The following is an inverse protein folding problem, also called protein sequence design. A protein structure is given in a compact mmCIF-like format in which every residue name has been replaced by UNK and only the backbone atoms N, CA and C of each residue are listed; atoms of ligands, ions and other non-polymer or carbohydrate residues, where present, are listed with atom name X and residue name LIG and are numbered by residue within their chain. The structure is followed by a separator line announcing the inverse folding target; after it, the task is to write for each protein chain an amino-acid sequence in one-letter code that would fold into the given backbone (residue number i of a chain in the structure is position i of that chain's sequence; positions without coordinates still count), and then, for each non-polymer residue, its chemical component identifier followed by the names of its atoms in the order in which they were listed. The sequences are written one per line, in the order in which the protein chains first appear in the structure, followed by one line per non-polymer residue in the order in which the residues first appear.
data_IF_909330175481
#
_entry.id   IF_909330175481
#
_cell.length_a   1.000
_cell.length_b   1.000
_cell.length_c   1.000
_cell.angle_alpha   90.00
_cell.angle_beta   90.00
_cell.angle_gamma   90.00
#
_symmetry.space_group_name_H-M   'P 1'
#
loop_
_entity.id
_entity.type
_entity.pdbx_description
1 polymer ?
#
# COMPACT_ATOMS: atom_id res chain seq x y z
N UNK A 1 17.98 -27.63 10.47
CA UNK A 1 18.09 -26.20 11.03
C UNK A 1 16.84 -25.26 10.44
N UNK A 2 16.57 -25.04 11.50
CA UNK A 2 15.29 -23.82 11.25
C UNK A 2 15.92 -22.54 10.82
N UNK A 3 15.22 -22.29 9.36
CA UNK A 3 15.39 -20.78 8.81
C UNK A 3 14.39 -19.47 9.98
N UNK A 4 14.88 -18.97 10.65
CA UNK A 4 14.39 -17.53 11.40
C UNK A 4 14.24 -16.87 10.07
N UNK A 5 13.05 -16.60 10.01
CA UNK A 5 12.15 -15.35 8.97
C UNK A 5 12.58 -14.09 9.38
N UNK A 6 12.75 -12.99 9.53
CA UNK A 6 12.99 -11.94 10.10
C UNK A 6 11.42 -10.88 10.30
N UNK A 7 11.43 -10.55 11.51
CA UNK A 7 9.70 -9.53 11.48
C UNK A 7 10.41 -8.69 12.35
N UNK A 8 9.70 -7.14 12.33
CA UNK A 8 10.27 -5.85 12.98
C UNK A 8 9.11 -5.34 13.43
N UNK A 9 9.04 -4.75 14.03
CA UNK A 9 7.74 -3.75 14.63
C UNK A 9 8.45 -2.22 14.63
N UNK A 10 7.76 -1.45 13.72
CA UNK A 10 7.88 -0.32 13.75
C UNK A 10 6.66 0.81 13.77
N UNK A 11 7.12 1.66 14.63
CA UNK A 11 6.57 2.44 15.39
C UNK A 11 6.23 4.05 15.09
N UNK A 12 6.66 4.31 13.78
CA UNK A 12 6.29 5.71 13.46
C UNK A 12 5.84 5.28 11.94
N UNK A 13 5.14 6.19 11.26
CA UNK A 13 4.78 6.52 9.87
C UNK A 13 5.63 6.73 8.63
N UNK A 14 6.90 7.84 9.20
CA UNK A 14 8.50 8.01 8.71
C UNK A 14 8.56 6.74 8.11
N UNK A 15 9.06 5.79 8.97
CA UNK A 15 9.39 4.29 9.41
C UNK A 15 8.85 3.67 8.33
N UNK A 16 7.79 3.64 8.41
CA UNK A 16 6.79 2.84 7.62
C UNK A 16 6.51 3.46 6.43
N UNK A 17 7.28 4.38 5.83
CA UNK A 17 7.17 4.99 4.55
C UNK A 17 8.22 4.46 3.97
N UNK A 18 9.92 4.55 4.75
CA UNK A 18 10.74 3.86 4.67
C UNK A 18 10.90 2.29 4.53
N UNK A 19 10.15 1.36 5.31
CA UNK A 19 10.17 0.20 5.16
C UNK A 19 9.10 -0.32 3.77
N UNK A 20 8.10 0.40 3.21
CA UNK A 20 7.09 0.37 1.88
C UNK A 20 7.86 0.52 0.79
N UNK A 21 9.00 1.24 0.86
CA UNK A 21 9.61 2.06 0.03
C UNK A 21 10.63 1.42 -0.55
N UNK A 22 11.42 0.70 0.14
CA UNK A 22 12.35 -0.77 0.52
C UNK A 22 11.74 -1.37 -0.59
N UNK A 23 10.17 -1.87 0.06
CA UNK A 23 9.81 -3.46 -0.49
C UNK A 23 9.08 -2.57 -1.96
N UNK A 24 9.00 -1.61 -2.78
CA UNK A 24 8.56 -1.21 -3.52
C UNK A 24 9.74 -1.78 -4.53
N UNK A 25 11.37 -0.97 -3.82
CA UNK A 25 12.12 -0.66 -4.52
C UNK A 25 13.09 -2.32 -4.80
N UNK A 26 12.50 -3.33 -4.04
CA UNK A 26 13.13 -4.74 -4.23
C UNK A 26 12.43 -5.39 -5.10
N UNK A 27 10.95 -5.27 -5.28
CA UNK A 27 10.38 -5.93 -5.85
C UNK A 27 10.22 -5.90 -7.01
N UNK A 28 10.19 -7.10 -7.90
CA UNK A 28 10.77 -7.43 -9.28
C UNK A 28 9.35 -7.52 -9.51
N UNK A 29 8.35 -8.00 -9.83
CA UNK A 29 7.19 -8.65 -10.02
C UNK A 29 6.11 -7.95 -9.99
N UNK A 30 5.25 -7.86 -8.64
CA UNK A 30 4.49 -7.41 -8.11
C UNK A 30 4.28 -6.43 -6.64
N UNK A 31 3.91 -5.82 -6.72
CA UNK A 31 3.30 -4.93 -5.51
C UNK A 31 1.21 -5.33 -5.02
N UNK A 32 0.67 -5.22 -3.45
CA UNK A 32 -0.33 -4.94 -3.66
C UNK A 32 -0.57 -4.72 -2.15
N UNK A 33 -1.49 -3.28 -2.59
CA UNK A 33 -1.68 -2.09 -1.35
C UNK A 33 -2.61 -2.14 -0.80
N UNK A 34 -3.30 -1.92 0.30
CA UNK A 34 -4.31 -2.05 0.48
C UNK A 34 -4.27 -0.45 1.93
N UNK A 35 -4.57 0.87 1.46
CA UNK A 35 -4.14 2.08 2.38
C UNK A 35 -5.07 3.50 2.69
N UNK A 36 -5.52 3.12 3.58
CA UNK A 36 -6.09 4.63 3.76
C UNK A 36 -6.09 5.78 2.79
N UNK A 37 -6.71 6.37 2.42
CA UNK A 37 -6.25 8.10 1.75
C UNK A 37 -5.09 8.81 1.84
N UNK A 38 -5.34 9.57 3.33
CA UNK A 38 -4.28 10.35 3.97
C UNK A 38 -3.41 9.80 4.03
N UNK A 39 -2.77 8.46 3.90
CA UNK A 39 -0.99 7.80 4.08
C UNK A 39 -0.76 7.97 2.39
N UNK A 40 -2.11 7.77 1.69
CA UNK A 40 -1.28 7.89 0.10
C UNK A 40 -0.55 9.08 -0.28
N UNK A 41 -1.51 10.26 0.34
CA UNK A 41 -1.01 11.35 0.40
C UNK A 41 0.52 11.83 1.14
N UNK A 42 0.71 11.20 1.85
CA UNK A 42 1.93 11.13 2.73
C UNK A 42 3.27 10.82 2.09
N UNK A 43 2.80 8.84 1.69
CA UNK A 43 4.03 8.29 0.65
C UNK A 43 3.99 9.10 -0.39
N UNK A 44 3.30 10.11 -1.65
CA UNK A 44 3.24 10.76 -2.19
C UNK A 44 4.67 11.91 -2.82
N UNK A 45 4.56 12.47 -0.88
CA UNK A 45 5.81 13.36 -0.54
C UNK A 45 7.17 12.90 -0.30
N UNK A 46 6.83 11.63 -0.05
CA UNK A 46 8.36 10.85 0.17
C UNK A 46 8.56 10.25 -0.91
N UNK A 47 8.19 10.20 -2.03
CA UNK A 47 8.84 9.57 -3.33
C UNK A 47 8.44 8.05 -4.26
N UNK A 48 7.76 7.48 -3.05
CA UNK A 48 6.75 6.56 -3.27
C UNK A 48 6.54 5.95 -4.51
N UNK A 49 5.77 7.06 -5.38
CA UNK A 49 5.28 7.15 -6.88
C UNK A 49 6.44 7.37 -7.66
N UNK A 50 7.72 7.79 -7.22
CA UNK A 50 8.79 7.32 -8.32
C UNK A 50 9.30 6.08 -8.44
N UNK A 51 9.15 5.35 -6.54
CA UNK A 51 9.60 3.30 -7.09
C UNK A 51 8.56 2.88 -7.72
N UNK A 52 7.05 3.05 -7.56
CA UNK A 52 6.27 2.53 -8.52
C UNK A 52 6.76 2.53 -9.94
N UNK A 53 6.62 3.68 -10.43
CA UNK A 53 7.30 4.19 -11.82
C UNK A 53 8.66 3.15 -12.10
N UNK A 54 9.76 3.19 -11.34
CA UNK A 54 10.67 2.12 -11.66
C UNK A 54 10.08 0.70 -12.54
N UNK A 55 9.28 0.60 -10.72
CA UNK A 55 8.85 -1.35 -11.08
C UNK A 55 8.06 -1.56 -12.24
N UNK A 56 7.35 -0.64 -12.39
CA UNK A 56 6.10 -0.71 -13.62
C UNK A 56 7.06 -0.82 -14.58
N UNK A 57 8.32 -0.44 -15.19
CA UNK A 57 8.90 0.36 -16.19
C UNK A 57 9.71 -0.93 -16.36
N UNK A 58 10.02 -1.68 -15.12
CA UNK A 58 10.47 -3.29 -15.22
C UNK A 58 9.86 -4.19 -15.61
N UNK A 59 8.95 -3.75 -16.00
CA UNK A 59 7.27 -4.93 -15.96
C UNK A 59 6.54 -5.45 -15.09
N UNK A 60 6.86 -4.99 -13.94
CA UNK A 60 6.04 -5.04 -12.52
C UNK A 60 4.76 -4.75 -12.71
N UNK A 61 3.80 -5.27 -12.07
CA UNK A 61 2.13 -4.66 -11.80
C UNK A 61 2.46 -4.27 -10.21
N UNK A 62 1.80 -3.33 -10.10
CA UNK A 62 0.95 -2.51 -8.55
C UNK A 62 -0.69 -2.43 -8.66
N UNK A 63 -0.88 -3.69 -7.93
CA UNK A 63 -2.32 -3.24 -7.56
C UNK A 63 -2.90 -2.37 -6.35
N UNK A 64 -3.91 -1.50 -5.94
CA UNK A 64 -4.46 -0.90 -4.94
C UNK A 64 -5.22 -0.57 -4.45
N UNK A 65 -5.75 -0.82 -3.66
CA UNK A 65 -7.08 -0.43 -2.77
C UNK A 65 -7.30 0.31 -1.81
N UNK A 66 -8.32 1.86 -2.19
CA UNK A 66 -8.22 3.35 -0.97
C UNK A 66 -9.68 3.56 -1.35
N UNK A 67 -9.87 4.65 -0.34
CA UNK A 67 -11.30 5.12 -0.58
C UNK A 67 -11.27 6.39 -0.99
N UNK A 68 -11.75 6.72 -2.43
CA UNK A 68 -11.91 7.84 -3.27
C UNK A 68 -12.64 8.66 -2.90
N UNK A 69 -12.34 10.09 -2.62
CA UNK A 69 -13.22 11.00 -2.04
C UNK A 69 -12.57 12.26 -2.23
N UNK A 70 -13.34 13.48 -1.96
CA UNK A 70 -12.80 14.77 -2.66
C UNK A 70 -11.27 14.87 -2.27
N UNK A 71 -11.26 15.18 -0.65
CA UNK A 71 -9.91 15.64 -0.88
C UNK A 71 -8.15 14.83 -0.77
N UNK A 72 -9.03 13.65 -1.60
CA UNK A 72 -7.52 12.70 -2.10
C UNK A 72 -7.74 12.53 -3.73
N UNK A 73 -8.76 13.06 -4.46
CA UNK A 73 -8.57 12.55 -5.94
C UNK A 73 -7.45 13.18 -6.88
N UNK A 74 -6.67 14.26 -6.51
CA UNK A 74 -5.33 13.91 -7.17
C UNK A 74 -4.14 12.88 -6.62
N UNK A 75 -4.69 12.72 -5.54
CA UNK A 75 -3.46 11.54 -4.92
C UNK A 75 -3.87 10.15 -6.17
N UNK A 76 -4.79 10.14 -6.06
CA UNK A 76 -5.05 8.77 -6.29
C UNK A 76 -5.09 9.14 -7.94
N UNK A 77 -5.57 10.18 -8.26
CA UNK A 77 -5.56 10.07 -10.69
C UNK A 77 -4.25 10.08 -10.84
N UNK A 78 -2.67 10.59 -9.70
CA UNK A 78 -1.32 9.80 -10.24
C UNK A 78 -1.38 8.77 -10.29
N UNK A 79 -1.43 8.30 -9.29
CA UNK A 79 -1.38 6.60 -9.15
C UNK A 79 -2.16 5.87 -10.63
N UNK A 80 -3.26 6.63 -11.00
CA UNK A 80 -3.98 5.91 -12.21
C UNK A 80 -2.78 5.96 -13.22
N UNK A 81 -2.71 7.67 -12.90
CA UNK A 81 -2.01 8.07 -14.25
C UNK A 81 -0.65 6.99 -14.72
N UNK A 82 0.09 6.83 -13.66
CA UNK A 82 2.01 6.11 -13.43
C UNK A 82 1.64 5.15 -13.97
N UNK A 83 0.05 4.44 -14.01
CA UNK A 83 0.01 2.90 -14.64
C UNK A 83 -0.24 1.81 -13.28
N UNK A 84 -0.53 2.70 -11.76
CA UNK A 84 -1.31 1.46 -11.06
C UNK A 84 -2.63 0.88 -11.22
N UNK A 85 -3.27 -0.38 -11.12
CA UNK A 85 -4.68 -0.44 -10.97
C UNK A 85 -4.71 -0.19 -9.86
N UNK A 86 -5.62 0.65 -9.42
CA UNK A 86 -6.57 1.27 -8.24
C UNK A 86 -7.87 1.14 -8.28
N UNK A 87 -8.50 0.59 -7.37
CA UNK A 87 -9.55 0.03 -7.47
C UNK A 87 -10.04 0.99 -5.78
N UNK A 88 -11.42 1.20 -5.84
CA UNK A 88 -12.65 2.04 -4.39
C UNK A 88 -13.08 0.79 -3.56
N UNK A 89 -13.31 1.09 -2.31
CA UNK A 89 -13.74 0.35 -1.67
C UNK A 89 -14.45 1.88 -0.81
N UNK A 90 -15.95 1.84 -1.02
CA UNK A 90 -16.59 3.16 0.16
C UNK A 90 -15.95 3.25 1.43
N UNK A 91 -15.68 4.41 1.74
CA UNK A 91 -15.51 4.76 3.61
C UNK A 91 -14.27 3.31 3.97
N UNK A 92 -13.64 3.32 3.16
CA UNK A 92 -12.35 2.48 4.11
C UNK A 92 -11.58 3.13 4.70
N UNK A 93 -11.20 2.76 5.83
CA UNK A 93 -10.37 3.30 7.05
C UNK A 93 -10.20 2.58 7.68
N UNK A 94 -9.23 2.70 8.29
CA UNK A 94 -8.45 1.57 9.43
C UNK A 94 -7.10 1.12 9.20
N UNK A 95 -6.74 0.07 8.95
CA UNK A 95 -5.29 -0.41 8.61
C UNK A 95 -4.87 -0.57 6.77
N UNK A 96 -3.48 -0.60 7.23
CA UNK A 96 -3.04 -0.83 5.41
C UNK A 96 -1.94 -1.92 5.62
N UNK A 97 -2.11 -2.42 4.27
CA UNK A 97 -1.15 -3.36 4.25
C UNK A 97 -0.35 -3.28 2.91
N UNK A 98 0.30 -3.77 2.39
CA UNK A 98 1.72 -3.41 1.87
C UNK A 98 2.78 -4.72 1.15
N UNK A 99 2.11 -5.63 0.32
CA UNK A 99 2.71 -7.28 -0.21
C UNK A 99 3.73 -6.67 -1.23
N UNK A 100 4.82 -7.56 -1.16
CA UNK A 100 5.78 -7.80 -2.73
C UNK A 100 6.23 -8.52 -2.74
N UNK A 101 5.97 -9.13 -4.49
CA UNK A 101 6.68 -10.20 -4.87
C UNK A 101 5.77 -11.61 -4.04
N UNK A 102 4.88 -11.33 -3.05
CA UNK A 102 4.30 -12.68 -2.30
C UNK A 102 5.18 -13.28 -0.92
N UNK A 103 6.34 -12.06 -0.77
CA UNK A 103 7.51 -13.10 -0.21
C UNK A 103 7.97 -11.84 1.00
N UNK A 104 7.36 -10.36 0.87
CA UNK A 104 7.84 -9.27 2.17
C UNK A 104 6.74 -8.78 2.21
N UNK A 105 6.40 -7.77 3.67
CA UNK A 105 5.13 -7.29 3.68
C UNK A 105 5.12 -6.03 4.53
N UNK A 106 4.65 -5.09 5.07
CA UNK A 106 4.28 -4.71 5.90
C UNK A 106 2.64 -4.16 6.32
N UNK A 107 2.18 -4.46 7.58
CA UNK A 107 0.96 -4.28 7.65
C UNK A 107 0.54 -3.58 8.82
N UNK A 108 -0.23 -2.25 9.04
CA UNK A 108 -0.33 -1.64 10.62
C UNK A 108 -0.65 -2.81 11.52
N UNK A 109 -0.81 -2.70 12.43
CA UNK A 109 -1.62 -3.88 14.25
C UNK A 109 -2.40 -2.70 14.24
N UNK A 110 -2.45 -1.27 13.84
CA UNK A 110 -3.86 -0.24 14.39
C UNK A 110 -4.07 0.55 13.79
N UNK A 111 -5.48 0.91 13.63
CA UNK A 111 -5.97 1.84 12.85
C UNK A 111 -5.34 3.15 12.21
N UNK A 112 -5.69 3.82 11.44
CA UNK A 112 -4.75 4.92 11.22
C UNK A 112 -5.94 5.97 11.36
N UNK A 113 -4.90 7.43 11.57
CA UNK A 113 -6.15 8.20 11.86
C UNK A 113 -5.87 8.92 10.41
N UNK A 114 -7.30 9.73 10.54
CA UNK A 114 -7.38 10.60 9.65
C UNK A 114 -6.63 11.59 9.29
N UNK A 115 -6.12 12.16 10.73
CA UNK A 115 -5.25 13.76 10.65
C UNK A 115 -3.46 12.99 10.70
N UNK A 116 -3.52 11.52 10.28
CA UNK A 116 -2.29 11.35 10.26
C UNK A 116 -1.12 12.10 9.55
N UNK A 117 0.15 12.16 10.35
CA UNK A 117 1.29 13.02 10.14
C UNK A 117 2.17 12.54 10.09
N UNK A 118 3.39 12.47 9.51
CA UNK A 118 5.01 11.47 8.99
C UNK A 118 4.97 11.45 10.47
N UNK A 119 5.51 12.12 11.48
CA UNK A 119 5.75 12.20 12.77
C UNK A 119 4.70 11.31 13.51
N UNK A 120 3.12 10.69 13.28
CA UNK A 120 2.78 10.07 13.94
C UNK A 120 2.85 8.63 14.15
N UNK A 121 2.50 8.45 15.57
CA UNK A 121 2.98 7.10 16.27
C UNK A 121 2.05 5.80 15.98
N UNK A 122 3.11 4.82 14.97
CA UNK A 122 1.67 3.83 14.86
C UNK A 122 1.89 2.63 15.04
N UNK A 123 1.63 1.36 14.59
CA UNK A 123 2.01 0.16 15.40
C UNK A 123 2.30 -0.44 13.61
N UNK A 124 3.09 -0.94 13.74
CA UNK A 124 3.04 -1.83 12.10
C UNK A 124 4.52 -2.52 12.40
N UNK A 125 4.05 -4.32 11.49
CA UNK A 125 5.03 -4.90 11.43
C UNK A 125 5.23 -5.28 10.32
N UNK A 126 6.29 -5.27 10.21
CA UNK A 126 7.46 -6.17 8.90
C UNK A 126 7.93 -7.27 9.09
N UNK A 127 7.53 -7.86 7.69
CA UNK A 127 8.26 -9.72 7.73
C UNK A 127 8.44 -9.86 6.37
N UNK A 128 9.35 -11.05 6.37
CA UNK A 128 9.78 -11.27 5.29
C UNK A 128 9.68 -12.76 5.32
N UNK A 129 8.21 -13.10 5.76
CA UNK A 129 7.85 -14.61 5.88
C UNK A 129 6.94 -14.57 4.86
N UNK A 130 7.50 -15.97 3.65
CA UNK A 130 6.58 -15.47 2.21
C UNK A 130 4.77 -16.42 2.99
N UNK A 131 4.80 -16.93 4.17
CA UNK A 131 3.29 -17.36 4.14
C UNK A 131 2.44 -16.22 5.13
N UNK A 132 3.18 -15.58 5.86
CA UNK A 132 2.39 -13.86 6.02
C UNK A 132 2.12 -13.04 5.09
N UNK A 133 2.94 -13.26 3.63
CA UNK A 133 2.11 -12.84 2.49
C UNK A 133 1.69 -13.28 1.87
N UNK A 134 1.37 -14.13 1.95
CA UNK A 134 -0.22 -14.90 1.07
C UNK A 134 -0.87 -14.92 1.74
N UNK A 135 -1.05 -15.05 3.47
CA UNK A 135 -1.96 -14.54 3.95
C UNK A 135 -2.73 -13.45 3.69
N UNK A 136 -1.61 -12.04 3.96
CA UNK A 136 -2.45 -10.76 3.50
C UNK A 136 -2.66 -10.70 2.22
N UNK A 137 -2.16 -11.43 1.07
CA UNK A 137 -2.69 -11.50 -0.27
C UNK A 137 -4.26 -11.53 -0.39
N UNK A 138 -4.56 -13.24 0.66
CA UNK A 138 -5.83 -13.54 0.36
C UNK A 138 -6.97 -12.66 0.80
N UNK A 139 -6.27 -11.99 1.79
CA UNK A 139 -7.36 -10.35 2.48
C UNK A 139 -7.45 -9.43 1.36
N UNK A 140 -6.53 -8.89 0.73
CA UNK A 140 -6.43 -8.19 -0.28
C UNK A 140 -7.02 -8.98 -1.74
N UNK A 141 -7.15 -9.73 -1.68
CA UNK A 141 -7.74 -10.15 -3.02
C UNK A 141 -9.73 -10.88 -2.33
N UNK A 142 -9.74 -10.70 -1.81
CA UNK A 142 -11.62 -10.97 -1.06
C UNK A 142 -12.00 -9.52 -1.52
N UNK A 143 -11.13 -8.27 -0.78
CA UNK A 143 -11.67 -7.00 -0.98
C UNK A 143 -11.60 -6.29 -2.66
N UNK A 144 -10.28 -7.20 -3.16
CA UNK A 144 -10.80 -6.64 -5.01
C UNK A 144 -11.30 -6.72 -5.36
N UNK A 145 -11.93 -8.08 -5.59
CA UNK A 145 -12.95 -8.68 -6.20
C UNK A 145 -14.67 -7.89 -6.21
N UNK A 146 -14.77 -7.33 -4.58
CA UNK A 146 -15.89 -6.45 -4.51
C UNK A 146 -15.55 -4.89 -4.78
N UNK A 147 -14.46 -4.79 -4.69
CA UNK A 147 -13.95 -3.17 -4.71
C UNK A 147 -14.12 -2.54 -6.42
N UNK A 148 -14.67 -1.31 -6.91
CA UNK A 148 -14.85 -0.56 -7.81
C UNK A 148 -13.76 0.08 -8.44
N UNK A 149 -13.58 0.24 -9.73
CA UNK A 149 -12.37 0.63 -10.77
C UNK A 149 -11.87 2.32 -10.75
N UNK A 150 -11.25 2.52 -10.22
CA UNK A 150 -10.49 4.37 -10.34
C UNK A 150 -11.46 4.78 -10.90
N UNK A 151 -11.12 4.93 -12.58
CA UNK A 151 -11.02 5.42 -13.03
C UNK A 151 -12.75 5.39 -13.27
N UNK A 152 -13.74 4.46 -13.17
CA UNK A 152 -15.12 4.58 -13.03
C UNK A 152 -15.65 5.66 -11.95
N UNK A 153 -14.96 5.39 -10.91
CA UNK A 153 -15.17 6.42 -9.54
C UNK A 153 -15.36 7.87 -9.90
N UNK A 154 -13.36 8.13 -10.39
CA UNK A 154 -13.15 9.45 -11.00
C UNK A 154 -13.90 10.11 -11.77
N UNK A 155 -14.60 9.54 -12.37
CA UNK A 155 -15.85 10.15 -13.39
C UNK A 155 -16.66 10.78 -13.03
N UNK A 156 -17.39 10.18 -11.98
CA UNK A 156 -18.13 11.16 -11.31
C UNK A 156 -17.90 12.12 -10.88
N UNK A 157 -16.90 12.60 -10.58
CA UNK A 157 -16.18 14.43 -9.81
C UNK A 157 -15.85 15.31 -10.30
#
# INVERSE_FOLDING_TARGET
MLLMESGTIIESVRDAIAVASGIIESAEQEVAWLVPAPLLVIAARYNLNEKSKVLMQRGGRIRGITSISPPYLNAVRELVHIGEEVRNVQDYSGEFMLVGDRNQSISSMSVVAEDIALDSKIVAFWTDNPDYAEYLLSIFETVWQEATGARKVLSEF
#
